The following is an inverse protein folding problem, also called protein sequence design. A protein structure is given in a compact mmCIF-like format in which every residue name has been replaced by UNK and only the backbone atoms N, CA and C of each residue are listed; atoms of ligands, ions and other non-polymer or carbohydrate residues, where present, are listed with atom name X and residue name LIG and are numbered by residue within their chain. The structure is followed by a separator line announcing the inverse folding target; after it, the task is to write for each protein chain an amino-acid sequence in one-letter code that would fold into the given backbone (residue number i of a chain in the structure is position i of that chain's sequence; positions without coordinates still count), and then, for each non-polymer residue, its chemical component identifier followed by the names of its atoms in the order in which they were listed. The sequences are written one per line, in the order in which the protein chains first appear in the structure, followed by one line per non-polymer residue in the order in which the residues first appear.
data_IF_700050770085
#
_entry.id   IF_700050770085
#
_cell.length_a   1.000
_cell.length_b   1.000
_cell.length_c   1.000
_cell.angle_alpha   90.00
_cell.angle_beta   90.00
_cell.angle_gamma   90.00
#
_symmetry.space_group_name_H-M   'P 1'
#
loop_
_entity.id
_entity.type
_entity.pdbx_description
1 polymer ?
#
# COMPACT_ATOMS: atom_id res chain seq x y z
N UNK A 1 -5.67 -46.54 -3.64
CA UNK A 1 -6.43 -45.25 -4.30
C UNK A 1 -6.57 -44.24 -3.01
N UNK A 2 -5.94 -45.02 -1.98
CA UNK A 2 -6.42 -43.77 -0.84
C UNK A 2 -5.42 -42.58 -0.96
N UNK A 3 -3.91 -43.35 -1.58
CA UNK A 3 -2.44 -42.23 -1.45
C UNK A 3 -2.75 -41.89 -2.83
N UNK A 4 -3.61 -42.01 -3.73
CA UNK A 4 -3.52 -41.03 -5.02
C UNK A 4 -4.69 -40.05 -4.80
N UNK A 5 -5.68 -40.11 -3.67
CA UNK A 5 -6.60 -39.39 -3.33
C UNK A 5 -5.63 -37.73 -2.45
N UNK A 6 -4.62 -38.96 -1.41
CA UNK A 6 -3.73 -37.82 -0.75
C UNK A 6 -2.83 -36.96 -1.50
N UNK A 7 -2.12 -37.33 -2.44
CA UNK A 7 -1.48 -36.86 -3.07
C UNK A 7 -2.02 -36.03 -4.06
N UNK A 8 -3.60 -36.23 -4.54
CA UNK A 8 -4.17 -34.98 -4.97
C UNK A 8 -4.56 -33.83 -4.25
N UNK A 9 -4.53 -33.94 -3.07
CA UNK A 9 -4.68 -32.91 -1.74
C UNK A 9 -4.04 -32.37 -1.71
N UNK A 10 -2.66 -32.71 -1.33
CA UNK A 10 -1.18 -32.03 -1.38
C UNK A 10 -1.31 -31.44 -2.97
N UNK A 11 -1.31 -31.92 -3.45
CA UNK A 11 -1.07 -31.11 -4.95
C UNK A 11 -2.02 -29.87 -5.44
N UNK A 12 -3.36 -29.99 -5.18
CA UNK A 12 -4.29 -28.58 -4.31
C UNK A 12 -4.02 -27.37 -3.77
N UNK A 13 -3.25 -28.06 -2.13
CA UNK A 13 -2.78 -27.40 -1.14
C UNK A 13 -1.91 -26.54 -1.63
N UNK A 14 -0.93 -27.09 -2.41
CA UNK A 14 0.71 -26.61 -3.08
C UNK A 14 -0.13 -25.85 -4.38
N UNK A 15 -0.89 -26.09 -5.11
CA UNK A 15 -1.52 -25.37 -6.01
C UNK A 15 -2.11 -23.83 -5.13
N UNK A 16 -2.97 -23.78 -4.60
CA UNK A 16 -3.71 -23.30 -3.55
C UNK A 16 -2.72 -22.13 -2.52
N UNK A 17 -1.54 -22.95 -2.26
CA UNK A 17 -0.52 -21.96 -2.11
C UNK A 17 0.25 -21.41 -2.93
N UNK A 18 0.59 -21.77 -3.95
CA UNK A 18 1.10 -20.82 -5.25
C UNK A 18 0.44 -19.74 -5.55
N UNK A 19 -1.06 -20.36 -5.64
CA UNK A 19 -2.05 -18.79 -6.20
C UNK A 19 -1.98 -17.71 -5.12
N UNK A 20 -2.03 -18.26 -3.83
CA UNK A 20 -2.10 -17.08 -2.61
C UNK A 20 -0.56 -17.01 -2.17
N UNK A 21 0.30 -17.33 -2.86
CA UNK A 21 1.70 -17.08 -2.65
C UNK A 21 2.24 -15.51 -2.69
N UNK A 22 1.58 -14.82 -3.93
CA UNK A 22 1.77 -13.38 -4.44
C UNK A 22 1.45 -12.45 -3.13
N UNK A 23 0.21 -12.86 -2.35
CA UNK A 23 -0.14 -12.00 -1.72
C UNK A 23 0.75 -11.89 -0.10
N UNK A 24 0.98 -13.75 0.39
CA UNK A 24 1.34 -13.51 1.46
C UNK A 24 2.82 -13.31 1.35
N UNK A 25 3.19 -13.57 0.00
CA UNK A 25 4.52 -13.06 -0.21
C UNK A 25 5.09 -11.45 -0.22
N UNK A 26 3.81 -10.23 -0.38
CA UNK A 26 3.76 -9.73 -0.13
C UNK A 26 4.04 -8.68 1.41
N UNK A 27 3.03 -9.49 2.36
CA UNK A 27 2.47 -9.21 3.20
C UNK A 27 3.65 -8.94 4.51
N UNK A 28 4.15 -8.22 5.03
CA UNK A 28 5.66 -7.71 5.99
C UNK A 28 5.75 -9.30 7.00
N UNK A 29 6.82 -9.49 7.15
CA UNK A 29 7.06 -10.85 7.81
C UNK A 29 6.87 -10.62 9.34
N UNK A 30 6.75 -9.41 9.77
CA UNK A 30 6.48 -8.99 11.22
C UNK A 30 4.96 -9.39 11.42
N UNK A 31 4.72 -10.12 12.82
CA UNK A 31 2.98 -10.13 12.67
C UNK A 31 2.60 -8.84 13.30
N UNK A 32 3.23 -7.89 13.80
CA UNK A 32 2.93 -6.60 13.98
C UNK A 32 2.62 -5.73 13.07
N UNK A 33 3.03 -6.09 11.51
CA UNK A 33 2.73 -4.88 10.52
C UNK A 33 2.28 -5.65 9.64
N UNK A 34 0.74 -5.45 9.34
CA UNK A 34 -0.03 -6.33 8.19
C UNK A 34 -0.72 -5.07 7.76
N UNK A 35 -1.15 -5.46 6.18
CA UNK A 35 -1.46 -4.57 5.31
C UNK A 35 -2.98 -4.91 5.27
N UNK A 36 -4.02 -4.28 5.29
CA UNK A 36 -5.29 -4.31 5.02
C UNK A 36 -5.27 -4.26 3.53
N UNK A 37 -4.97 -3.42 2.78
CA UNK A 37 -5.40 -3.38 1.43
C UNK A 37 -4.08 -3.37 0.35
N UNK A 38 -3.47 -4.58 0.73
CA UNK A 38 -2.70 -4.76 -0.50
C UNK A 38 -1.80 -4.06 -1.74
N UNK A 39 -2.89 -3.96 -2.54
CA UNK A 39 -2.76 -3.27 -3.55
C UNK A 39 -2.67 -1.66 -3.32
N UNK A 40 -3.04 -1.03 -2.42
CA UNK A 40 -3.08 0.63 -1.61
C UNK A 40 -1.22 0.15 -1.31
N UNK A 41 -0.83 -0.49 -0.05
CA UNK A 41 0.53 -0.79 0.48
C UNK A 41 1.23 -1.15 -0.81
N UNK A 42 1.08 -1.46 -1.58
CA UNK A 42 2.75 -1.72 -2.65
C UNK A 42 2.50 -0.26 -3.27
N UNK A 43 1.83 0.12 -3.54
CA UNK A 43 2.02 1.58 -3.85
C UNK A 43 2.39 2.52 -2.92
N UNK A 44 2.11 2.60 -2.32
CA UNK A 44 2.42 3.18 -1.07
C UNK A 44 3.68 2.76 -0.24
N UNK A 45 4.34 1.64 -0.68
CA UNK A 45 5.80 1.08 -0.41
C UNK A 45 6.43 2.09 -1.88
N UNK A 46 6.21 1.70 -2.86
CA UNK A 46 6.91 2.23 -3.65
C UNK A 46 7.34 3.56 -4.20
N UNK A 47 5.82 4.13 -3.60
CA UNK A 47 6.17 5.73 -3.32
C UNK A 47 7.14 6.22 -2.22
N UNK A 48 6.88 5.38 -1.25
CA UNK A 48 8.15 5.52 0.03
C UNK A 48 9.73 5.42 -0.66
N UNK A 49 9.65 4.68 -1.55
CA UNK A 49 10.92 3.76 -1.79
C UNK A 49 11.48 4.92 -2.95
N UNK A 50 10.53 5.69 -3.63
CA UNK A 50 11.04 6.50 -4.76
C UNK A 50 11.28 7.81 -4.11
N UNK A 51 10.70 8.20 -2.77
CA UNK A 51 10.53 9.90 -2.48
C UNK A 51 12.03 9.34 -1.67
N UNK A 52 12.50 8.24 -0.94
CA UNK A 52 13.98 8.25 -0.01
C UNK A 52 15.08 7.88 -0.94
N UNK A 53 14.67 7.49 -2.44
CA UNK A 53 15.51 7.84 -3.37
C UNK A 53 15.78 9.55 -3.97
N UNK A 54 14.79 9.81 -3.94
CA UNK A 54 14.84 11.30 -4.94
C UNK A 54 13.15 12.05 -4.08
N UNK A 55 14.00 12.75 -2.82
CA UNK A 55 13.33 13.05 -2.05
C UNK A 55 12.46 14.78 -2.80
N UNK A 56 13.01 15.01 -4.21
CA UNK A 56 12.41 16.05 -4.64
C UNK A 56 10.77 15.66 -5.05
N UNK A 57 10.61 14.77 -5.48
CA UNK A 57 9.37 14.15 -6.18
C UNK A 57 7.97 14.19 -4.64
N UNK A 58 8.48 14.68 -3.76
CA UNK A 58 7.45 15.14 -2.39
C UNK A 58 6.60 16.31 -3.02
N UNK A 59 7.26 16.77 -3.59
CA UNK A 59 6.98 18.29 -4.17
C UNK A 59 5.62 18.31 -5.03
N UNK A 60 5.33 17.14 -5.39
CA UNK A 60 4.34 16.74 -5.95
C UNK A 60 2.65 15.99 -5.31
N UNK A 61 3.95 15.79 -4.37
CA UNK A 61 2.56 14.82 -3.13
C UNK A 61 2.04 15.66 -2.19
N UNK A 62 2.00 17.22 -2.49
CA UNK A 62 1.90 18.00 -1.26
C UNK A 62 0.37 17.59 -1.15
N UNK A 63 -0.41 17.18 -1.90
CA UNK A 63 -2.02 17.35 -1.96
C UNK A 63 -2.30 15.62 -0.95
N UNK A 64 -1.38 14.76 -0.66
CA UNK A 64 -1.33 13.53 -0.55
C UNK A 64 -0.95 13.32 1.02
N UNK A 65 -1.84 12.92 1.66
CA UNK A 65 -1.75 13.22 3.37
C UNK A 65 -1.74 11.63 4.15
N UNK A 66 -0.78 11.67 4.74
CA UNK A 66 -0.10 9.98 5.57
C UNK A 66 -1.43 9.42 6.11
N UNK A 67 -3.08 9.99 6.55
CA UNK A 67 -4.37 9.77 6.34
C UNK A 67 -4.79 8.91 5.00
N UNK A 68 -4.23 9.42 3.78
CA UNK A 68 -4.92 9.30 2.75
C UNK A 68 -4.10 7.48 2.62
N UNK A 69 -3.35 6.98 3.23
CA UNK A 69 -2.76 5.96 3.53
C UNK A 69 -3.35 4.56 3.66
N UNK A 70 -3.21 3.67 3.30
CA UNK A 70 -4.00 2.14 3.62
C UNK A 70 -3.60 1.60 5.18
N UNK A 71 -2.07 1.81 4.83
CA UNK A 71 -1.32 1.35 6.03
C UNK A 71 -0.97 3.02 7.16
N UNK A 72 -1.34 2.45 8.64
CA UNK A 72 -1.07 3.66 9.27
C UNK A 72 0.82 4.03 9.78
N UNK A 73 1.17 3.12 9.70
CA UNK A 73 2.57 2.89 9.78
C UNK A 73 3.43 3.44 8.07
N UNK A 74 2.78 3.12 6.94
CA UNK A 74 3.50 3.95 6.47
C UNK A 74 3.05 5.21 6.12
N UNK A 75 1.38 5.78 6.30
CA UNK A 75 1.20 7.04 6.15
C UNK A 75 1.98 7.81 7.09
N UNK A 76 2.49 7.24 8.55
CA UNK A 76 3.52 8.09 9.29
C UNK A 76 4.77 8.47 8.75
N UNK A 77 5.38 6.98 8.19
CA UNK A 77 6.42 7.65 7.40
C UNK A 77 6.30 8.31 6.20
N UNK A 78 5.49 8.74 5.36
CA UNK A 78 4.79 9.82 4.29
C UNK A 78 4.92 10.84 5.41
N UNK A 79 3.96 10.95 5.90
CA UNK A 79 3.81 12.15 7.02
C UNK A 79 5.58 13.26 7.34
N UNK A 80 6.33 11.69 7.91
CA UNK A 80 7.60 12.50 8.64
C UNK A 80 8.45 13.15 7.50
N UNK A 81 8.25 12.05 6.25
CA UNK A 81 9.47 12.74 5.14
C UNK A 81 8.75 13.88 4.86
N UNK A 82 7.60 14.17 4.23
CA UNK A 82 7.27 15.17 3.62
C UNK A 82 7.21 16.80 4.68
N UNK A 83 6.92 16.58 5.64
CA UNK A 83 7.57 17.80 7.09
C UNK A 83 8.74 17.62 6.68
N UNK A 84 9.58 16.73 6.60
CA UNK A 84 11.36 17.40 6.65
C UNK A 84 11.28 17.37 5.43
N UNK A 85 10.88 17.39 4.49
CA UNK A 85 11.12 18.02 3.14
C UNK A 85 11.00 19.16 2.58
N UNK A 86 9.62 19.47 3.17
CA UNK A 86 9.28 20.83 3.28
C UNK A 86 10.09 22.31 4.23
N UNK A 87 10.43 21.24 5.20
CA UNK A 87 11.62 22.14 6.13
C UNK A 87 13.10 22.42 5.33
N UNK A 88 13.39 21.28 4.36
CA UNK A 88 14.58 21.51 4.22
C UNK A 88 15.70 20.39 4.84
N UNK A 89 15.14 19.69 5.35
CA UNK A 89 15.58 18.62 6.49
C UNK A 89 16.08 17.83 5.60
N UNK A 90 17.10 16.59 5.85
CA UNK A 90 17.09 15.33 5.57
C UNK A 90 16.24 14.39 5.35
N UNK A 91 15.60 13.41 4.11
CA UNK A 91 14.55 12.87 4.33
C UNK A 91 15.59 11.56 4.30
N UNK A 92 15.02 10.63 4.93
CA UNK A 92 16.11 9.09 5.07
C UNK A 92 15.73 8.41 6.53
N UNK A 93 15.92 6.98 5.92
CA UNK A 93 15.23 6.16 7.28
C UNK A 93 16.13 6.34 8.41
N UNK A 94 17.08 6.96 8.44
CA UNK A 94 17.34 7.12 9.95
C UNK A 94 16.78 7.86 10.52
N UNK A 95 16.55 9.06 10.29
CA UNK A 95 15.69 10.66 10.68
C UNK A 95 14.29 10.32 10.91
N UNK A 96 13.86 8.91 10.77
CA UNK A 96 12.32 8.33 11.33
C UNK A 96 12.22 8.64 12.51
N UNK A 97 11.30 9.10 13.58
CA UNK A 97 10.79 8.68 14.72
C UNK A 97 9.47 7.94 15.19
N UNK A 98 9.42 7.72 16.28
CA UNK A 98 8.11 7.08 16.76
C UNK A 98 7.68 5.88 16.18
N UNK A 99 9.22 4.85 16.25
CA UNK A 99 8.76 3.83 15.43
C UNK A 99 9.66 2.77 16.15
N UNK A 100 9.06 1.57 16.38
CA UNK A 100 9.68 0.36 16.92
C UNK A 100 10.74 -0.30 16.09
N UNK A 101 11.40 -0.88 16.71
CA UNK A 101 12.60 -1.86 16.37
C UNK A 101 12.01 -2.79 14.70
N UNK A 102 10.84 -3.28 14.71
CA UNK A 102 10.05 -4.25 13.80
C UNK A 102 9.63 -3.44 12.70
N UNK A 103 8.82 -1.75 12.81
CA UNK A 103 8.59 -1.08 12.29
C UNK A 103 9.98 -0.56 11.64
N UNK A 104 11.13 -0.18 12.29
CA UNK A 104 12.18 0.41 11.39
C UNK A 104 13.06 -0.31 10.74
N UNK A 105 12.83 -1.30 10.67
CA UNK A 105 13.41 -2.86 10.28
C UNK A 105 12.42 -2.93 8.31
N UNK A 106 10.96 -3.07 8.91
CA UNK A 106 10.61 -3.52 7.63
C UNK A 106 10.79 -1.83 7.49
N UNK A 107 10.65 -0.53 6.94
CA UNK A 107 10.97 0.64 6.57
C UNK A 107 12.16 0.56 5.57
N UNK A 108 13.24 -0.04 6.55
CA UNK A 108 15.02 -0.18 6.06
C UNK A 108 14.23 -1.26 4.90
N UNK A 109 13.61 -2.10 4.84
CA UNK A 109 13.62 -2.72 3.59
C UNK A 109 12.57 -2.17 2.49
N UNK A 110 11.83 -1.44 2.80
CA UNK A 110 11.22 -1.03 1.73
C UNK A 110 12.37 0.24 0.88
N UNK A 111 12.80 0.39 1.95
CA UNK A 111 13.44 1.51 1.07
C UNK A 111 14.70 0.84 0.19
N UNK A 112 14.73 -0.18 0.32
CA UNK A 112 15.98 -1.08 -0.48
C UNK A 112 15.47 -1.96 -1.92
N UNK A 113 13.85 -1.51 -1.79
CA UNK A 113 12.72 -2.31 -2.82
C UNK A 113 13.35 -1.87 -4.10
N UNK A 114 13.34 -3.06 -4.99
CA UNK A 114 14.04 -3.02 -6.53
C UNK A 114 12.95 -1.85 -6.84
N UNK A 115 13.24 -1.35 -7.29
CA UNK A 115 12.28 -0.46 -8.26
C UNK A 115 12.76 -0.11 -10.07
N UNK A 116 11.68 0.01 -10.46
CA UNK A 116 11.87 0.16 -11.69
C UNK A 116 12.28 1.68 -11.95
N UNK A 117 12.13 2.36 -13.14
CA UNK A 117 12.66 3.92 -13.19
C UNK A 117 11.85 4.55 -12.53
N UNK A 118 12.43 5.82 -11.55
CA UNK A 118 12.34 6.77 -10.46
C UNK A 118 11.86 7.83 -11.50
N UNK A 119 10.73 8.26 -11.69
CA UNK A 119 10.44 9.39 -12.05
C UNK A 119 9.35 9.84 -11.84
N UNK A 120 8.81 11.66 -12.22
CA UNK A 120 7.76 11.65 -11.88
C UNK A 120 6.35 11.14 -12.33
N UNK A 121 6.38 10.68 -13.50
CA UNK A 121 5.45 10.00 -13.77
C UNK A 121 5.10 8.56 -12.97
N UNK A 122 5.89 7.91 -13.14
CA UNK A 122 5.55 7.04 -11.52
C UNK A 122 5.19 6.95 -10.58
N UNK A 123 5.92 8.19 -9.88
CA UNK A 123 5.18 9.08 -8.79
C UNK A 123 3.88 8.98 -8.69
N UNK A 124 3.27 9.71 -9.57
CA UNK A 124 2.08 10.66 -10.37
C UNK A 124 1.51 9.12 -10.01
N UNK A 125 1.80 8.01 -10.51
CA UNK A 125 0.81 6.67 -10.97
C UNK A 125 0.55 6.21 -9.57
N UNK A 126 1.91 5.99 -8.68
CA UNK A 126 1.48 5.90 -7.47
C UNK A 126 0.72 6.50 -6.61
N UNK A 127 0.54 7.99 -6.16
CA UNK A 127 -0.21 8.37 -6.29
C UNK A 127 -1.59 8.12 -6.65
N UNK A 128 -1.70 8.67 -7.08
CA UNK A 128 -3.06 8.13 -8.13
C UNK A 128 -3.87 6.93 -7.49
N UNK A 129 -2.92 5.54 -7.66
CA UNK A 129 -3.71 4.21 -6.73
C UNK A 129 -3.42 4.34 -5.30
N UNK A 130 -3.00 4.92 -4.61
CA UNK A 130 -3.31 5.55 -2.90
C UNK A 130 -4.69 6.05 -3.03
N UNK A 131 -5.07 7.34 -3.43
CA UNK A 131 -5.69 8.13 -3.57
C UNK A 131 -7.33 7.03 -4.15
N UNK A 132 -7.44 6.87 -5.05
CA UNK A 132 -8.23 5.85 -5.42
C UNK A 132 -8.63 5.01 -4.90
N UNK A 133 -7.73 4.02 -3.64
CA UNK A 133 -7.97 2.87 -2.37
C UNK A 133 -8.80 3.70 -1.76
N UNK A 134 -8.09 5.02 -1.09
CA UNK A 134 -8.73 5.77 -0.01
C UNK A 134 -9.93 5.61 -0.33
N UNK A 135 -10.33 6.40 -1.62
CA UNK A 135 -11.67 6.47 -1.71
C UNK A 135 -12.48 5.74 -1.90
N UNK A 136 -12.26 4.39 -2.56
CA UNK A 136 -12.84 3.33 -2.06
C UNK A 136 -13.20 2.71 -1.11
N UNK A 137 -12.05 3.08 -0.07
CA UNK A 137 -12.20 2.35 1.45
C UNK A 137 -13.23 3.66 1.86
N UNK A 138 -13.54 4.54 1.89
CA UNK A 138 -14.59 5.71 2.60
C UNK A 138 -15.52 5.29 2.43
N UNK A 139 -16.04 4.27 1.02
CA UNK A 139 -17.33 3.86 0.83
C UNK A 139 -17.75 3.03 1.97
N UNK A 140 -16.97 2.60 2.47
CA UNK A 140 -17.14 1.41 3.11
C UNK A 140 -17.86 2.05 4.88
N UNK A 141 -17.63 2.98 4.90
CA UNK A 141 -19.22 3.71 6.07
C UNK A 141 -20.24 3.01 5.55
N UNK A 142 -21.29 3.38 6.67
CA UNK A 142 -23.07 2.70 6.45
C UNK A 142 -23.16 3.60 5.55
N UNK A 143 -23.40 4.63 5.62
CA UNK A 143 -23.90 5.93 4.73
C UNK A 143 -23.54 6.10 3.54
N UNK A 144 -22.36 6.16 3.69
CA UNK A 144 -21.13 6.17 1.90
C UNK A 144 -21.79 4.98 1.07
N UNK A 145 -21.87 3.51 1.74
CA UNK A 145 -21.92 2.31 1.41
C UNK A 145 -23.57 2.28 0.60
N UNK A 146 -24.14 2.98 1.31
CA UNK A 146 -25.71 3.02 0.85
C UNK A 146 -26.20 4.54 -0.36
N UNK A 147 -24.92 5.43 -0.33
CA UNK A 147 -25.06 6.09 -1.44
C UNK A 147 -24.20 5.41 -2.61
N UNK A 148 -22.99 5.18 -2.49
CA UNK A 148 -22.51 4.15 -3.46
C UNK A 148 -23.55 3.07 -3.96
N UNK A 149 -24.14 2.43 -3.56
CA UNK A 149 -25.58 1.15 -3.47
C UNK A 149 -26.14 2.46 -4.33
N UNK A 150 -26.82 3.49 -3.93
CA UNK A 150 -27.72 4.22 -4.89
C UNK A 150 -27.43 4.66 -6.16
N UNK A 151 -26.45 4.97 -6.18
CA UNK A 151 -24.91 5.42 -7.60
C UNK A 151 -25.24 3.99 -8.32
N UNK A 152 -25.08 2.97 -7.64
CA UNK A 152 -24.89 1.77 -8.53
C UNK A 152 -26.44 1.93 -9.16
N UNK A 153 -27.42 1.73 -8.23
CA UNK A 153 -28.67 1.23 -8.86
C UNK A 153 -29.34 2.35 -10.32
N UNK A 154 -29.16 3.61 -9.93
CA UNK A 154 -29.05 4.78 -11.05
C UNK A 154 -28.78 4.29 -11.66
N UNK A 155 -26.99 3.94 -12.62
CA UNK A 155 -26.71 3.46 -13.35
C UNK A 155 -27.79 2.25 -13.75
N UNK A 156 -27.77 1.53 -13.38
CA UNK A 156 -28.24 0.19 -14.02
C UNK A 156 -29.98 0.44 -14.11
N UNK A 157 -30.28 1.41 -13.40
CA UNK A 157 -31.83 1.96 -13.90
C UNK A 157 -31.84 2.50 -15.47
N UNK A 158 -30.82 3.10 -15.37
CA UNK A 158 -30.66 4.02 -16.73
C UNK A 158 -30.93 3.00 -17.94
N UNK A 159 -30.34 1.81 -17.98
CA UNK A 159 -29.91 0.71 -18.54
C UNK A 159 -31.09 -0.40 -18.91
N UNK A 160 -31.83 0.12 -17.74
CA UNK A 160 -32.86 -1.13 -17.54
C UNK A 160 -34.40 -0.65 -18.25
#
# INVERSE_FOLDING_TARGET
MMEEKKLTDQQRQKQEAIDLAPAKALQPKSRNIRYDNMKSAMAEETLLAMALREPALLDQAVQLKGESFSSGLLGKVFSQLQQRHSLGLEVSVAVLEDMDAEEMSHIAGVAQKELGPVNEQAFADCIRTVLAEHQAASVSTEDDLIAYQKKLKERKGIKG
#
